data_IF_904013319453
#
_entry.id   IF_904013319453
#
_cell.length_a   1.000
_cell.length_b   1.000
_cell.length_c   1.000
_cell.angle_alpha   90.00
_cell.angle_beta   90.00
_cell.angle_gamma   90.00
#
_symmetry.space_group_name_H-M   'P 1'
#
loop_
_entity.id
_entity.type
_entity.pdbx_description
1 polymer ?
2 polymer ?
3 non-polymer ?
4 non-polymer ?
5 water ?
#
# COMPACT_ATOMS: atom_id res chain seq x y z
N UNK A 1 14.21 -13.83 15.71
CA UNK A 1 14.40 -12.51 15.05
C UNK A 1 15.51 -11.72 15.70
N UNK A 2 16.29 -11.02 14.87
CA UNK A 2 17.44 -10.29 15.37
C UNK A 2 17.04 -9.12 16.26
N UNK A 3 15.77 -8.70 16.26
CA UNK A 3 15.29 -7.64 17.17
C UNK A 3 14.70 -8.18 18.45
N UNK A 4 14.75 -9.50 18.67
CA UNK A 4 14.08 -10.09 19.82
C UNK A 4 14.63 -9.64 21.16
N UNK A 5 15.90 -9.23 21.20
CA UNK A 5 16.50 -8.77 22.45
C UNK A 5 16.33 -7.29 22.72
N UNK A 6 15.77 -6.51 21.78
CA UNK A 6 15.60 -5.08 21.98
C UNK A 6 14.24 -4.73 22.54
N UNK A 7 14.23 -3.77 23.47
CA UNK A 7 12.97 -3.27 24.02
C UNK A 7 12.05 -2.75 22.93
N UNK A 8 10.75 -3.01 23.10
CA UNK A 8 9.75 -2.43 22.20
C UNK A 8 9.93 -0.93 22.04
N UNK A 9 10.05 -0.20 23.15
CA UNK A 9 10.15 1.25 23.04
C UNK A 9 11.42 1.67 22.32
N UNK A 10 12.52 0.92 22.51
CA UNK A 10 13.77 1.21 21.82
C UNK A 10 13.65 1.00 20.32
N UNK A 11 12.90 -0.04 19.93
CA UNK A 11 12.65 -0.30 18.51
C UNK A 11 11.88 0.85 17.88
N UNK A 12 10.85 1.34 18.56
CA UNK A 12 10.07 2.46 18.03
C UNK A 12 10.93 3.72 17.95
N UNK A 13 11.73 3.97 19.00
CA UNK A 13 12.63 5.13 18.98
C UNK A 13 13.58 5.04 17.79
N UNK A 14 14.17 3.86 17.57
CA UNK A 14 15.12 3.72 16.47
C UNK A 14 14.43 3.75 15.12
N UNK A 15 13.19 3.27 15.01
CA UNK A 15 12.44 3.44 13.77
C UNK A 15 12.33 4.93 13.42
N UNK A 16 12.05 5.78 14.41
CA UNK A 16 11.92 7.21 14.14
C UNK A 16 13.26 7.81 13.72
N UNK A 17 14.34 7.36 14.34
CA UNK A 17 15.68 7.81 13.94
C UNK A 17 16.01 7.37 12.52
N UNK A 18 15.68 6.11 12.19
CA UNK A 18 15.93 5.60 10.86
C UNK A 18 15.14 6.40 9.82
N UNK A 19 13.91 6.79 10.16
CA UNK A 19 13.14 7.64 9.24
C UNK A 19 13.86 8.96 8.98
N UNK A 20 14.38 9.58 10.04
CA UNK A 20 15.07 10.86 9.90
C UNK A 20 16.29 10.71 9.01
N UNK A 21 16.97 9.56 9.12
CA UNK A 21 18.16 9.25 8.35
C UNK A 21 17.87 8.67 6.97
N UNK A 22 16.59 8.53 6.60
CA UNK A 22 16.18 7.94 5.33
C UNK A 22 16.74 6.53 5.16
N UNK A 23 16.78 5.79 6.27
CA UNK A 23 17.25 4.42 6.31
C UNK A 23 16.05 3.49 6.46
N UNK A 24 15.31 3.33 5.36
CA UNK A 24 13.99 2.71 5.45
C UNK A 24 14.04 1.19 5.62
N UNK A 25 15.08 0.53 5.09
CA UNK A 25 15.24 -0.91 5.38
C UNK A 25 15.43 -1.13 6.87
N UNK A 26 16.27 -0.31 7.52
CA UNK A 26 16.40 -0.38 8.98
C UNK A 26 15.07 -0.09 9.66
N UNK A 27 14.39 0.97 9.22
CA UNK A 27 13.10 1.32 9.80
C UNK A 27 12.11 0.20 9.75
N UNK A 28 12.06 -0.51 8.64
CA UNK A 28 11.16 -1.65 8.52
C UNK A 28 11.55 -2.77 9.47
N UNK A 29 12.85 -3.08 9.54
CA UNK A 29 13.29 -4.12 10.47
C UNK A 29 12.96 -3.77 11.92
N UNK A 30 13.13 -2.52 12.31
CA UNK A 30 12.78 -2.10 13.66
C UNK A 30 11.29 -2.27 13.90
N UNK A 31 10.46 -1.87 12.93
CA UNK A 31 9.02 -1.93 13.14
C UNK A 31 8.52 -3.38 13.11
N UNK A 32 9.10 -4.22 12.25
CA UNK A 32 8.80 -5.64 12.31
C UNK A 32 9.12 -6.19 13.70
N UNK A 33 10.27 -5.81 14.26
CA UNK A 33 10.60 -6.24 15.61
C UNK A 33 9.57 -5.77 16.62
N UNK A 34 9.10 -4.52 16.47
CA UNK A 34 8.09 -4.00 17.38
C UNK A 34 6.78 -4.79 17.26
N UNK A 35 6.36 -5.09 16.04
CA UNK A 35 5.14 -5.85 15.88
C UNK A 35 5.26 -7.21 16.54
N UNK A 36 6.43 -7.84 16.38
CA UNK A 36 6.61 -9.20 16.89
C UNK A 36 6.66 -9.25 18.41
N UNK A 37 6.68 -8.10 19.09
CA UNK A 37 6.51 -8.11 20.56
C UNK A 37 5.13 -8.58 20.95
N UNK A 38 4.16 -8.52 20.03
CA UNK A 38 2.86 -9.10 20.25
C UNK A 38 1.80 -8.15 20.76
N UNK A 39 2.17 -6.94 21.13
CA UNK A 39 1.17 -5.96 21.55
C UNK A 39 0.58 -5.28 20.34
N UNK A 40 -0.64 -4.79 20.48
CA UNK A 40 -1.26 -3.98 19.45
C UNK A 40 -0.45 -2.69 19.23
N UNK A 41 -0.64 -2.09 18.06
CA UNK A 41 0.07 -0.88 17.68
C UNK A 41 -0.85 0.33 17.83
N UNK A 42 -0.28 1.41 18.32
CA UNK A 42 -0.96 2.69 18.37
C UNK A 42 -1.07 3.30 16.97
N UNK A 43 -1.82 4.40 16.87
CA UNK A 43 -1.94 5.08 15.57
C UNK A 43 -0.59 5.47 15.01
N UNK A 44 0.25 6.11 15.82
CA UNK A 44 1.56 6.55 15.36
C UNK A 44 2.42 5.36 14.95
N UNK A 45 2.37 4.29 15.74
CA UNK A 45 3.15 3.09 15.43
C UNK A 45 2.70 2.44 14.13
N UNK A 46 1.38 2.38 13.89
CA UNK A 46 0.89 1.89 12.60
C UNK A 46 1.44 2.74 11.46
N UNK A 47 1.49 4.06 11.64
CA UNK A 47 2.04 4.92 10.62
C UNK A 47 3.51 4.62 10.37
N UNK A 48 4.29 4.38 11.43
CA UNK A 48 5.71 4.08 11.24
C UNK A 48 5.88 2.79 10.45
N UNK A 49 5.08 1.77 10.78
CA UNK A 49 5.11 0.51 10.04
C UNK A 49 4.82 0.74 8.57
N UNK A 50 3.79 1.53 8.29
CA UNK A 50 3.39 1.77 6.91
C UNK A 50 4.44 2.57 6.16
N UNK A 51 4.95 3.64 6.76
CA UNK A 51 5.97 4.44 6.10
C UNK A 51 7.19 3.59 5.75
N UNK A 52 7.62 2.77 6.69
CA UNK A 52 8.84 1.99 6.49
C UNK A 52 8.68 1.06 5.29
N UNK A 53 7.64 0.23 5.31
CA UNK A 53 7.52 -0.77 4.26
C UNK A 53 7.11 -0.14 2.93
N UNK A 54 6.34 0.97 2.96
CA UNK A 54 5.98 1.61 1.70
C UNK A 54 7.22 2.14 1.00
N UNK A 55 8.17 2.70 1.76
CA UNK A 55 9.40 3.19 1.16
C UNK A 55 10.24 2.04 0.65
N UNK A 56 10.33 0.94 1.41
CA UNK A 56 11.11 -0.20 0.92
C UNK A 56 10.51 -0.76 -0.35
N UNK A 57 9.23 -1.12 -0.31
CA UNK A 57 8.62 -1.74 -1.50
C UNK A 57 8.56 -0.73 -2.64
N UNK A 58 8.51 0.58 -2.32
CA UNK A 58 8.46 1.58 -3.36
C UNK A 58 9.72 1.59 -4.20
N UNK A 59 10.87 1.44 -3.55
CA UNK A 59 12.11 1.34 -4.29
C UNK A 59 12.17 0.08 -5.12
N UNK A 60 11.66 -1.02 -4.58
CA UNK A 60 11.66 -2.28 -5.31
C UNK A 60 10.76 -2.19 -6.53
N UNK A 61 9.59 -1.59 -6.37
CA UNK A 61 8.64 -1.47 -7.48
C UNK A 61 9.24 -0.61 -8.59
N UNK A 62 9.90 0.48 -8.22
CA UNK A 62 10.53 1.33 -9.22
C UNK A 62 11.61 0.57 -9.96
N UNK A 63 12.44 -0.17 -9.23
CA UNK A 63 13.50 -0.95 -9.89
C UNK A 63 12.92 -2.03 -10.79
N UNK A 64 11.89 -2.73 -10.30
CA UNK A 64 11.26 -3.79 -11.10
C UNK A 64 10.71 -3.21 -12.40
N UNK A 65 10.10 -2.02 -12.34
CA UNK A 65 9.54 -1.44 -13.55
C UNK A 65 10.62 -1.13 -14.57
N UNK A 66 11.77 -0.62 -14.12
CA UNK A 66 12.87 -0.32 -15.02
C UNK A 66 13.35 -1.61 -15.68
N UNK A 67 13.54 -2.67 -14.89
CA UNK A 67 14.06 -3.93 -15.43
C UNK A 67 13.05 -4.62 -16.32
N UNK A 68 11.77 -4.58 -15.95
CA UNK A 68 10.75 -5.19 -16.80
C UNK A 68 10.67 -4.47 -18.15
N UNK A 69 10.86 -3.14 -18.16
CA UNK A 69 10.82 -2.41 -19.42
C UNK A 69 11.99 -2.79 -20.30
N UNK A 70 13.17 -2.93 -19.71
CA UNK A 70 14.34 -3.35 -20.48
C UNK A 70 14.13 -4.76 -21.03
N UNK A 71 13.57 -5.64 -20.21
CA UNK A 71 13.32 -7.01 -20.63
C UNK A 71 12.31 -7.06 -21.77
N UNK A 72 11.25 -6.25 -21.68
CA UNK A 72 10.24 -6.24 -22.73
C UNK A 72 10.83 -5.77 -24.04
N UNK A 73 11.76 -4.81 -23.97
CA UNK A 73 12.43 -4.33 -25.18
C UNK A 73 13.36 -5.40 -25.76
N UNK A 74 14.07 -6.12 -24.88
CA UNK A 74 14.94 -7.19 -25.35
C UNK A 74 14.16 -8.26 -26.10
N UNK A 75 12.88 -8.41 -25.79
CA UNK A 75 12.00 -9.38 -26.43
C UNK A 75 11.15 -8.75 -27.53
N UNK A 76 11.50 -7.53 -27.97
CA UNK A 76 10.85 -6.93 -29.13
C UNK A 76 11.28 -7.66 -30.40
N UNK A 77 10.38 -7.69 -31.39
CA UNK A 77 10.63 -8.43 -32.63
C UNK A 77 11.68 -7.68 -33.46
N UNK A 78 12.94 -7.94 -33.13
CA UNK A 78 14.05 -7.34 -33.85
C UNK A 78 15.24 -6.99 -32.97
N UNK A 79 15.17 -7.37 -31.69
CA UNK A 79 16.20 -7.02 -30.73
C UNK A 79 17.30 -8.07 -30.70
N UNK A 80 18.53 -7.61 -30.50
CA UNK A 80 19.69 -8.50 -30.41
C UNK A 80 19.59 -9.37 -29.16
N UNK A 81 19.95 -10.64 -29.29
CA UNK A 81 19.92 -11.56 -28.15
C UNK A 81 21.03 -11.22 -27.18
N UNK A 82 20.70 -11.14 -25.90
CA UNK A 82 21.64 -10.65 -24.89
C UNK A 82 21.88 -11.66 -23.77
N UNK A 83 21.33 -12.86 -23.87
CA UNK A 83 21.51 -13.86 -22.84
C UNK A 83 20.47 -13.74 -21.75
N UNK A 84 20.64 -14.55 -20.69
CA UNK A 84 19.63 -14.64 -19.63
C UNK A 84 19.71 -13.56 -18.56
N UNK A 85 20.65 -12.63 -18.66
CA UNK A 85 20.98 -11.77 -17.51
C UNK A 85 19.84 -10.82 -17.14
N UNK A 86 19.18 -10.20 -18.13
CA UNK A 86 18.12 -9.26 -17.82
C UNK A 86 16.99 -9.98 -17.08
N UNK A 87 16.55 -11.13 -17.63
CA UNK A 87 15.52 -11.91 -16.97
C UNK A 87 15.96 -12.34 -15.57
N UNK A 88 17.19 -12.84 -15.43
CA UNK A 88 17.68 -13.28 -14.12
C UNK A 88 17.61 -12.13 -13.10
N UNK A 89 18.06 -10.95 -13.49
CA UNK A 89 18.13 -9.85 -12.52
C UNK A 89 16.73 -9.30 -12.23
N UNK A 90 15.87 -9.23 -13.24
CA UNK A 90 14.47 -8.88 -12.98
C UNK A 90 13.84 -9.86 -12.00
N UNK A 91 14.10 -11.16 -12.19
CA UNK A 91 13.62 -12.18 -11.27
C UNK A 91 14.15 -12.00 -9.86
N UNK A 92 15.43 -11.62 -9.73
CA UNK A 92 16.01 -11.39 -8.41
C UNK A 92 15.28 -10.28 -7.69
N UNK A 93 15.12 -9.14 -8.36
CA UNK A 93 14.42 -8.01 -7.75
C UNK A 93 12.98 -8.40 -7.45
N UNK A 94 12.32 -9.08 -8.39
CA UNK A 94 10.94 -9.55 -8.18
C UNK A 94 10.81 -10.43 -6.95
N UNK A 95 11.74 -11.38 -6.78
CA UNK A 95 11.66 -12.27 -5.64
C UNK A 95 11.84 -11.50 -4.33
N UNK A 96 12.74 -10.51 -4.33
CA UNK A 96 12.93 -9.70 -3.12
C UNK A 96 11.66 -8.89 -2.81
N UNK A 97 11.07 -8.31 -3.85
CA UNK A 97 9.80 -7.59 -3.70
C UNK A 97 8.71 -8.48 -3.11
N UNK A 98 8.53 -9.68 -3.69
CA UNK A 98 7.54 -10.62 -3.20
C UNK A 98 7.83 -10.99 -1.76
N UNK A 99 9.10 -11.07 -1.40
CA UNK A 99 9.45 -11.36 -0.02
C UNK A 99 9.03 -10.28 0.95
N UNK A 100 9.24 -9.02 0.57
CA UNK A 100 8.79 -7.90 1.39
C UNK A 100 7.27 -7.95 1.53
N UNK A 101 6.55 -8.16 0.40
CA UNK A 101 5.10 -8.22 0.49
C UNK A 101 4.65 -9.37 1.39
N UNK A 102 5.28 -10.55 1.24
CA UNK A 102 4.93 -11.69 2.08
C UNK A 102 5.21 -11.40 3.56
N UNK A 103 6.29 -10.68 3.86
CA UNK A 103 6.59 -10.30 5.24
C UNK A 103 5.49 -9.43 5.81
N UNK A 104 5.06 -8.39 5.06
CA UNK A 104 4.02 -7.52 5.57
C UNK A 104 2.72 -8.30 5.76
N UNK A 105 2.34 -9.09 4.75
CA UNK A 105 1.11 -9.87 4.86
C UNK A 105 1.19 -10.83 6.03
N UNK A 106 2.38 -11.38 6.29
CA UNK A 106 2.55 -12.25 7.44
C UNK A 106 2.33 -11.55 8.77
N UNK A 107 2.84 -10.33 8.91
CA UNK A 107 2.59 -9.58 10.13
C UNK A 107 1.10 -9.29 10.31
N UNK A 108 0.41 -8.94 9.21
CA UNK A 108 -1.02 -8.66 9.32
C UNK A 108 -1.79 -9.92 9.72
N UNK A 109 -1.38 -11.09 9.22
CA UNK A 109 -2.07 -12.32 9.53
C UNK A 109 -1.66 -12.92 10.86
N UNK A 110 -0.53 -12.49 11.42
CA UNK A 110 0.00 -13.06 12.67
C UNK A 110 0.59 -11.92 13.51
N UNK A 111 -0.26 -11.12 14.18
CA UNK A 111 -1.69 -11.32 14.36
C UNK A 111 -2.39 -9.97 14.37
N UNK A 112 -1.88 -9.01 13.58
CA UNK A 112 -2.39 -7.65 13.70
C UNK A 112 -3.89 -7.58 13.41
N UNK A 113 -4.36 -8.18 12.32
CA UNK A 113 -5.75 -7.98 11.92
C UNK A 113 -6.69 -8.60 12.95
N UNK A 114 -6.37 -9.80 13.42
CA UNK A 114 -7.34 -10.49 14.27
C UNK A 114 -7.53 -9.80 15.60
N UNK A 115 -6.56 -9.00 16.05
CA UNK A 115 -6.69 -8.29 17.33
C UNK A 115 -7.23 -6.89 17.14
N UNK A 116 -7.41 -6.45 15.90
CA UNK A 116 -7.82 -5.08 15.61
C UNK A 116 -9.33 -4.99 15.61
N UNK A 117 -9.88 -4.35 16.64
CA UNK A 117 -11.32 -4.24 16.79
C UNK A 117 -11.87 -2.86 16.52
N UNK A 118 -11.07 -1.82 16.69
CA UNK A 118 -11.57 -0.47 16.40
C UNK A 118 -11.55 -0.23 14.90
N UNK A 119 -12.46 0.61 14.43
CA UNK A 119 -12.54 0.84 13.00
C UNK A 119 -11.24 1.41 12.44
N UNK A 120 -10.60 2.35 13.17
CA UNK A 120 -9.39 2.98 12.63
C UNK A 120 -8.28 1.96 12.41
N UNK A 121 -8.10 1.04 13.35
CA UNK A 121 -7.04 0.07 13.20
C UNK A 121 -7.42 -1.00 12.17
N UNK A 122 -8.65 -1.51 12.24
CA UNK A 122 -9.04 -2.59 11.34
C UNK A 122 -9.06 -2.13 9.89
N UNK A 123 -9.61 -0.95 9.62
CA UNK A 123 -9.58 -0.45 8.25
C UNK A 123 -8.15 -0.21 7.78
N UNK A 124 -7.30 0.38 8.63
CA UNK A 124 -5.90 0.58 8.28
C UNK A 124 -5.25 -0.73 7.86
N UNK A 125 -5.43 -1.79 8.66
CA UNK A 125 -4.74 -3.04 8.36
C UNK A 125 -5.31 -3.74 7.14
N UNK A 126 -6.64 -3.69 6.96
CA UNK A 126 -7.22 -4.33 5.78
C UNK A 126 -6.85 -3.58 4.51
N UNK A 127 -6.78 -2.24 4.57
CA UNK A 127 -6.25 -1.47 3.45
C UNK A 127 -4.82 -1.90 3.13
N UNK A 128 -4.01 -2.09 4.16
CA UNK A 128 -2.63 -2.50 3.96
C UNK A 128 -2.57 -3.88 3.32
N UNK A 129 -3.44 -4.80 3.75
CA UNK A 129 -3.51 -6.11 3.14
C UNK A 129 -3.85 -6.00 1.65
N UNK A 130 -4.85 -5.18 1.33
CA UNK A 130 -5.16 -4.94 -0.08
C UNK A 130 -3.98 -4.38 -0.85
N UNK A 131 -3.26 -3.41 -0.25
CA UNK A 131 -2.14 -2.77 -0.92
C UNK A 131 -1.03 -3.77 -1.25
N UNK A 132 -0.66 -4.62 -0.28
CA UNK A 132 0.47 -5.53 -0.51
C UNK A 132 0.07 -6.70 -1.39
N UNK A 133 -1.21 -7.13 -1.40
CA UNK A 133 -1.63 -8.03 -2.47
C UNK A 133 -1.61 -7.32 -3.82
N UNK A 134 -1.96 -6.02 -3.86
CA UNK A 134 -1.92 -5.29 -5.12
C UNK A 134 -0.49 -5.20 -5.65
N UNK A 135 0.49 -5.02 -4.78
CA UNK A 135 1.88 -4.98 -5.23
C UNK A 135 2.31 -6.36 -5.73
N UNK A 136 1.87 -7.43 -5.08
CA UNK A 136 2.10 -8.75 -5.62
C UNK A 136 1.45 -8.91 -7.00
N UNK A 137 0.23 -8.39 -7.16
CA UNK A 137 -0.46 -8.48 -8.44
C UNK A 137 0.30 -7.78 -9.55
N UNK A 138 0.97 -6.66 -9.24
CA UNK A 138 1.68 -5.89 -10.25
C UNK A 138 2.74 -6.74 -10.97
N UNK A 139 3.28 -7.76 -10.31
CA UNK A 139 4.35 -8.60 -10.87
C UNK A 139 3.90 -10.01 -11.15
N UNK A 140 2.65 -10.34 -10.88
CA UNK A 140 2.18 -11.71 -11.01
C UNK A 140 1.84 -12.03 -12.45
N UNK A 141 2.19 -13.26 -12.87
CA UNK A 141 1.90 -13.72 -14.22
C UNK A 141 1.43 -15.16 -14.32
N UNK A 142 1.51 -15.95 -13.25
CA UNK A 142 1.25 -17.37 -13.31
C UNK A 142 -0.22 -17.70 -13.09
N UNK A 143 -0.47 -18.94 -12.65
CA UNK A 143 -1.84 -19.30 -12.30
C UNK A 143 -2.40 -18.33 -11.28
N UNK A 144 -1.63 -18.09 -10.22
CA UNK A 144 -2.12 -17.39 -9.05
C UNK A 144 -2.34 -15.91 -9.26
N UNK A 145 -2.15 -15.35 -10.46
CA UNK A 145 -2.48 -13.94 -10.67
C UNK A 145 -3.94 -13.66 -10.33
N UNK A 146 -4.86 -14.48 -10.85
CA UNK A 146 -6.27 -14.30 -10.55
C UNK A 146 -6.51 -14.34 -9.04
N UNK A 147 -5.90 -15.31 -8.34
CA UNK A 147 -6.18 -15.45 -6.92
C UNK A 147 -5.56 -14.30 -6.12
N UNK A 148 -4.39 -13.80 -6.56
CA UNK A 148 -3.80 -12.63 -5.89
C UNK A 148 -4.72 -11.42 -6.05
N UNK A 149 -5.23 -11.20 -7.26
CA UNK A 149 -6.14 -10.09 -7.50
C UNK A 149 -7.37 -10.23 -6.64
N UNK A 150 -7.91 -11.44 -6.52
CA UNK A 150 -9.10 -11.58 -5.70
C UNK A 150 -8.83 -11.35 -4.22
N UNK A 151 -7.63 -11.74 -3.76
CA UNK A 151 -7.25 -11.46 -2.38
C UNK A 151 -7.18 -9.96 -2.12
N UNK A 152 -6.56 -9.22 -3.02
CA UNK A 152 -6.54 -7.75 -2.87
C UNK A 152 -7.95 -7.19 -2.83
N UNK A 153 -8.77 -7.61 -3.80
CA UNK A 153 -10.13 -7.11 -3.88
C UNK A 153 -10.90 -7.37 -2.59
N UNK A 154 -10.74 -8.59 -2.05
CA UNK A 154 -11.48 -8.97 -0.86
C UNK A 154 -11.10 -8.15 0.35
N UNK A 155 -9.80 -7.91 0.51
CA UNK A 155 -9.33 -7.10 1.62
C UNK A 155 -9.85 -5.67 1.51
N UNK A 156 -9.71 -5.08 0.33
CA UNK A 156 -10.21 -3.73 0.13
C UNK A 156 -11.71 -3.66 0.38
N UNK A 157 -12.46 -4.66 -0.09
CA UNK A 157 -13.92 -4.61 0.08
C UNK A 157 -14.31 -4.69 1.55
N UNK A 158 -13.67 -5.57 2.31
CA UNK A 158 -13.97 -5.63 3.75
C UNK A 158 -13.66 -4.30 4.41
N UNK A 159 -12.53 -3.71 4.05
CA UNK A 159 -12.18 -2.40 4.58
C UNK A 159 -13.21 -1.35 4.20
N UNK A 160 -13.67 -1.36 2.93
CA UNK A 160 -14.68 -0.40 2.49
C UNK A 160 -15.95 -0.56 3.27
N UNK A 161 -16.40 -1.80 3.47
CA UNK A 161 -17.65 -1.99 4.19
C UNK A 161 -17.57 -1.41 5.60
N UNK A 162 -16.46 -1.65 6.31
CA UNK A 162 -16.33 -1.11 7.66
C UNK A 162 -16.26 0.41 7.63
N UNK A 163 -15.48 0.97 6.69
CA UNK A 163 -15.27 2.42 6.67
C UNK A 163 -16.58 3.15 6.40
N UNK A 164 -17.43 2.59 5.56
CA UNK A 164 -18.68 3.28 5.23
C UNK A 164 -19.63 3.24 6.41
N UNK A 165 -19.56 2.19 7.21
CA UNK A 165 -20.42 2.07 8.40
C UNK A 165 -19.92 2.91 9.57
N UNK A 166 -18.61 3.04 9.72
CA UNK A 166 -18.01 3.51 10.97
C UNK A 166 -17.28 4.84 10.89
N UNK A 167 -17.02 5.39 9.72
CA UNK A 167 -16.23 6.61 9.57
C UNK A 167 -16.99 7.61 8.73
N UNK A 168 -16.80 8.90 9.00
CA UNK A 168 -17.36 9.92 8.12
C UNK A 168 -16.66 9.93 6.78
N UNK A 169 -17.30 10.48 5.76
CA UNK A 169 -16.72 10.42 4.41
C UNK A 169 -15.45 11.23 4.25
N UNK A 170 -15.11 12.11 5.19
CA UNK A 170 -13.85 12.85 5.10
C UNK A 170 -12.73 12.20 5.89
N UNK A 171 -13.00 11.09 6.57
CA UNK A 171 -11.97 10.47 7.38
C UNK A 171 -10.77 10.13 6.49
N UNK A 172 -9.55 10.57 6.84
CA UNK A 172 -8.43 10.36 5.92
C UNK A 172 -8.10 8.90 5.64
N UNK A 173 -8.31 7.99 6.58
CA UNK A 173 -8.09 6.58 6.27
C UNK A 173 -9.12 6.10 5.26
N UNK A 174 -10.39 6.48 5.47
CA UNK A 174 -11.43 6.13 4.51
C UNK A 174 -11.12 6.67 3.13
N UNK A 175 -10.64 7.90 3.05
CA UNK A 175 -10.31 8.51 1.77
C UNK A 175 -9.14 7.79 1.10
N UNK A 176 -8.08 7.49 1.85
CA UNK A 176 -6.93 6.82 1.28
C UNK A 176 -7.24 5.41 0.85
N UNK A 177 -8.10 4.73 1.61
CA UNK A 177 -8.58 3.42 1.18
C UNK A 177 -9.28 3.51 -0.16
N UNK A 178 -10.24 4.42 -0.28
CA UNK A 178 -10.96 4.56 -1.53
C UNK A 178 -10.03 4.93 -2.68
N UNK A 179 -9.09 5.84 -2.44
CA UNK A 179 -8.10 6.17 -3.45
C UNK A 179 -7.38 4.91 -3.92
N UNK A 180 -6.86 4.13 -2.99
CA UNK A 180 -6.07 2.96 -3.39
C UNK A 180 -6.92 1.88 -4.04
N UNK A 181 -8.18 1.70 -3.58
CA UNK A 181 -9.06 0.75 -4.24
C UNK A 181 -9.37 1.20 -5.66
N UNK A 182 -9.54 2.51 -5.87
CA UNK A 182 -9.75 3.01 -7.23
C UNK A 182 -8.52 2.76 -8.11
N UNK A 183 -7.32 2.86 -7.55
CA UNK A 183 -6.10 2.51 -8.29
C UNK A 183 -6.09 1.03 -8.64
N UNK A 184 -6.45 0.19 -7.67
CA UNK A 184 -6.62 -1.24 -7.92
C UNK A 184 -7.54 -1.46 -9.12
N UNK A 185 -8.70 -0.81 -9.13
CA UNK A 185 -9.63 -1.05 -10.24
C UNK A 185 -9.03 -0.64 -11.58
N UNK A 186 -8.36 0.50 -11.63
CA UNK A 186 -7.85 1.03 -12.90
C UNK A 186 -6.61 0.27 -13.36
N UNK A 187 -5.66 0.01 -12.45
CA UNK A 187 -4.33 -0.45 -12.84
C UNK A 187 -4.19 -1.97 -12.80
N UNK A 188 -4.98 -2.65 -11.98
CA UNK A 188 -4.88 -4.10 -11.77
C UNK A 188 -6.07 -4.85 -12.35
N UNK A 189 -7.30 -4.38 -12.08
CA UNK A 189 -8.50 -5.16 -12.35
C UNK A 189 -9.14 -4.87 -13.71
N UNK A 190 -8.52 -4.04 -14.54
CA UNK A 190 -9.06 -3.75 -15.88
C UNK A 190 -10.47 -3.19 -15.78
N UNK A 191 -10.71 -2.38 -14.75
CA UNK A 191 -12.03 -1.82 -14.48
C UNK A 191 -11.97 -0.30 -14.35
N UNK A 192 -11.60 0.41 -15.42
CA UNK A 192 -11.46 1.87 -15.30
C UNK A 192 -12.78 2.57 -14.98
N UNK A 193 -13.91 2.07 -15.47
CA UNK A 193 -15.17 2.73 -15.12
C UNK A 193 -15.47 2.63 -13.64
N UNK A 194 -15.19 1.48 -13.03
CA UNK A 194 -15.36 1.36 -11.58
C UNK A 194 -14.43 2.30 -10.84
N UNK A 195 -13.18 2.39 -11.30
CA UNK A 195 -12.22 3.30 -10.70
C UNK A 195 -12.74 4.73 -10.72
N UNK A 196 -13.23 5.17 -11.87
CA UNK A 196 -13.74 6.54 -12.03
C UNK A 196 -14.96 6.76 -11.15
N UNK A 197 -15.88 5.81 -11.14
CA UNK A 197 -17.08 5.96 -10.33
C UNK A 197 -16.75 6.05 -8.84
N UNK A 198 -15.86 5.18 -8.37
CA UNK A 198 -15.48 5.22 -6.97
C UNK A 198 -14.78 6.53 -6.64
N UNK A 199 -13.85 6.97 -7.48
CA UNK A 199 -13.15 8.22 -7.18
C UNK A 199 -14.12 9.39 -7.14
N UNK A 200 -15.05 9.46 -8.09
CA UNK A 200 -16.01 10.57 -8.15
C UNK A 200 -16.93 10.58 -6.93
N UNK A 201 -17.52 9.43 -6.60
CA UNK A 201 -18.43 9.36 -5.46
C UNK A 201 -17.71 9.67 -4.16
N UNK A 202 -16.51 9.13 -4.00
CA UNK A 202 -15.72 9.42 -2.80
C UNK A 202 -15.47 10.91 -2.68
N UNK A 203 -15.07 11.55 -3.78
CA UNK A 203 -14.75 12.98 -3.78
C UNK A 203 -15.96 13.80 -3.39
N UNK A 204 -17.09 13.51 -4.03
CA UNK A 204 -18.30 14.29 -3.81
C UNK A 204 -18.83 14.11 -2.40
N UNK A 205 -18.76 12.91 -1.85
CA UNK A 205 -19.28 12.72 -0.51
C UNK A 205 -18.39 13.41 0.51
N UNK A 206 -17.08 13.43 0.26
CA UNK A 206 -16.19 14.15 1.16
C UNK A 206 -16.44 15.65 1.08
N UNK A 207 -16.58 16.17 -0.14
CA UNK A 207 -16.84 17.61 -0.32
C UNK A 207 -17.97 18.06 0.58
N UNK A 208 -19.05 17.28 0.62
CA UNK A 208 -20.26 17.66 1.34
C UNK A 208 -20.10 17.56 2.85
N UNK A 209 -19.02 16.96 3.34
CA UNK A 209 -18.78 16.80 4.77
C UNK A 209 -17.66 17.70 5.27
N UNK A 210 -16.99 18.44 4.39
CA UNK A 210 -15.86 19.26 4.82
C UNK A 210 -16.27 20.35 5.81
N UNK A 211 -17.52 20.80 5.75
CA UNK A 211 -17.96 21.88 6.63
C UNK A 211 -17.91 21.50 8.10
N UNK A 212 -17.83 20.19 8.40
CA UNK A 212 -17.82 19.73 9.79
C UNK A 212 -16.43 19.78 10.42
N UNK A 213 -15.40 20.09 9.63
CA UNK A 213 -14.01 19.87 10.01
C UNK A 213 -13.33 21.13 10.50
N UNK A 214 -12.37 20.93 11.41
CA UNK A 214 -11.41 21.94 11.79
C UNK A 214 -10.46 22.25 10.63
N UNK A 215 -9.72 23.34 10.77
CA UNK A 215 -8.76 23.73 9.75
C UNK A 215 -7.72 22.63 9.52
N UNK A 216 -7.24 22.01 10.59
CA UNK A 216 -6.20 20.99 10.41
C UNK A 216 -6.77 19.74 9.75
N UNK A 217 -7.96 19.30 10.16
CA UNK A 217 -8.57 18.13 9.54
C UNK A 217 -8.93 18.43 8.08
N UNK A 218 -9.38 19.65 7.82
CA UNK A 218 -9.69 20.03 6.46
C UNK A 218 -8.48 19.92 5.55
N UNK A 219 -7.31 20.33 6.06
CA UNK A 219 -6.08 20.21 5.29
C UNK A 219 -5.77 18.75 4.97
N UNK A 220 -5.91 17.87 5.96
CA UNK A 220 -5.63 16.45 5.76
C UNK A 220 -6.56 15.84 4.70
N UNK A 221 -7.86 16.08 4.84
CA UNK A 221 -8.84 15.49 3.95
C UNK A 221 -8.70 16.04 2.54
N UNK A 222 -8.53 17.36 2.40
CA UNK A 222 -8.45 17.92 1.07
C UNK A 222 -7.18 17.50 0.34
N UNK A 223 -6.10 17.20 1.07
CA UNK A 223 -4.90 16.70 0.39
C UNK A 223 -5.20 15.40 -0.36
N UNK A 224 -5.89 14.48 0.30
CA UNK A 224 -6.19 13.20 -0.35
C UNK A 224 -7.24 13.39 -1.44
N UNK A 225 -8.19 14.29 -1.22
CA UNK A 225 -9.20 14.56 -2.22
C UNK A 225 -8.56 15.06 -3.52
N UNK A 226 -7.49 15.86 -3.40
CA UNK A 226 -6.80 16.34 -4.59
C UNK A 226 -6.19 15.19 -5.37
N UNK A 227 -5.71 14.16 -4.68
CA UNK A 227 -5.20 12.99 -5.40
C UNK A 227 -6.31 12.24 -6.16
N UNK A 228 -7.50 12.12 -5.58
CA UNK A 228 -8.63 11.58 -6.33
C UNK A 228 -8.86 12.39 -7.60
N UNK A 229 -8.86 13.73 -7.46
CA UNK A 229 -9.07 14.61 -8.60
C UNK A 229 -7.95 14.45 -9.63
N UNK A 230 -6.72 14.33 -9.15
CA UNK A 230 -5.59 14.14 -10.06
C UNK A 230 -5.79 12.89 -10.91
N UNK A 231 -6.21 11.79 -10.27
CA UNK A 231 -6.44 10.57 -11.01
C UNK A 231 -7.61 10.73 -11.96
N UNK A 232 -8.70 11.35 -11.51
CA UNK A 232 -9.83 11.53 -12.42
C UNK A 232 -9.43 12.33 -13.64
N UNK A 233 -8.52 13.29 -13.48
CA UNK A 233 -8.02 14.05 -14.63
C UNK A 233 -7.17 13.18 -15.56
N UNK A 234 -6.31 12.33 -14.99
CA UNK A 234 -5.53 11.40 -15.79
C UNK A 234 -6.40 10.40 -16.54
N UNK A 235 -7.52 9.99 -15.93
CA UNK A 235 -8.32 8.87 -16.41
C UNK A 235 -9.40 9.28 -17.39
N UNK A 236 -9.68 10.57 -17.51
CA UNK A 236 -10.77 11.10 -18.33
C UNK A 236 -10.32 12.30 -19.16
N UNK B 1 1.52 9.40 -15.82
CA UNK B 1 1.51 8.07 -16.43
C UNK B 1 0.73 7.10 -15.54
N UNK B 2 1.34 6.66 -14.43
CA UNK B 2 0.66 5.74 -13.53
C UNK B 2 -0.20 6.53 -12.54
N UNK B 3 -1.26 5.88 -12.09
CA UNK B 3 -2.15 6.48 -11.12
C UNK B 3 -1.45 6.74 -9.79
N UNK B 4 -1.92 7.76 -9.08
CA UNK B 4 -1.38 8.12 -7.77
C UNK B 4 -2.12 7.37 -6.68
N UNK B 5 -1.36 6.74 -5.79
CA UNK B 5 -1.94 6.08 -4.63
C UNK B 5 -1.64 6.94 -3.39
N UNK B 6 -2.11 6.51 -2.24
CA UNK B 6 -1.97 7.28 -1.02
C UNK B 6 -0.51 7.46 -0.72
N UNK B 7 -0.08 8.68 -0.45
CA UNK B 7 1.34 8.90 -0.09
C UNK B 7 1.62 8.58 1.37
N UNK B 8 2.90 8.66 1.71
CA UNK B 8 3.31 8.47 3.09
C UNK B 8 2.79 9.58 3.99
N UNK B 9 2.34 9.19 5.18
CA UNK B 9 1.84 10.09 6.20
C UNK B 9 2.80 11.26 6.40
X LIG C 1 -20.42 1.60 -5.48
X LIG D 1 10.17 -5.16 27.53
X LIG E 1 9.20 -14.75 -10.65
X LIG F 1 1.11 14.31 3.19
X LIG F 1 -3.85 7.41 6.81
X LIG F 1 -4.85 9.11 8.29
X LIG F 1 -4.02 9.98 9.19
X LIG F 1 -3.83 9.28 10.53
X LIG F 1 -2.95 10.05 11.49
X LIG F 1 -2.86 11.04 13.82
X LIG F 1 -1.57 10.37 14.26
X LIG F 1 -3.23 7.88 10.31
X LIG F 1 -3.96 7.07 9.27
X LIG F 1 -2.15 8.92 4.68
X LIG F 1 -1.09 13.53 3.76
X LIG F 1 -1.27 9.85 4.24
X LIG F 1 -1.62 11.22 4.21
X LIG F 1 -0.71 12.22 3.77
X LIG F 1 -2.37 13.92 4.20
X LIG F 1 -3.26 12.97 4.64
X LIG F 1 -2.90 11.60 4.67
X LIG F 1 -3.79 10.60 5.11
X LIG F 1 -3.44 9.28 5.15
X LIG F 1 -4.41 8.22 5.63
X LIG F 1 -4.81 7.29 4.48
X LIG F 1 -4.18 7.83 8.04
X LIG F 1 -3.47 10.35 12.69
X LIG F 1 -0.29 14.57 3.34
X LIG F 1 -3.15 6.42 6.62
X LIG F 1 -1.78 10.35 11.21
X LIG F 1 -1.75 8.57 14.42
X LIG F 1 1.55 15.13 2.94
X LIG F 1 1.23 13.64 2.49
X LIG F 1 1.46 13.98 4.02
X LIG F 1 -5.02 9.56 7.44
X LIG F 1 -5.73 8.95 8.71
X LIG F 1 -3.14 10.14 8.77
X LIG F 1 -4.45 10.84 9.32
X LIG F 1 -4.73 9.22 10.94
X LIG F 1 -2.66 11.97 13.56
X LIG F 1 -3.48 11.05 14.57
X LIG F 1 -1.30 10.74 15.11
X LIG F 1 -0.87 10.55 13.60
X LIG F 1 -3.23 7.40 11.16
X LIG F 1 -2.30 7.99 10.02
X LIG F 1 -4.83 6.79 9.64
X LIG F 1 -3.45 6.26 9.06
X LIG F 1 -1.90 8.01 4.66
X LIG F 1 -0.41 9.58 3.94
X LIG F 1 0.15 11.97 3.48
X LIG F 1 -2.63 14.83 4.18
X LIG F 1 -4.10 13.24 4.93
X LIG F 1 -4.65 10.86 5.40
X LIG F 1 -5.22 8.67 5.98
X LIG F 1 -4.03 6.83 4.13
X LIG F 1 -5.23 7.82 3.77
X LIG F 1 -5.45 6.63 4.80
X LIG F 1 -4.32 10.08 12.80
#
# INVERSE_FOLDING_TARGET
GAMGSMERASLIQKAKLAEQAERYEDMAAFMKGAVEKGEELSCEERNLLSVAYKNVVGGQRAAWRVLSSIEQKSNEEGSEEKGPEVREYREKVETELQGVCDTVLGLLDSHLIKEAGDAESRVFYLKMKGDYYRYLAEVATGDDKKRIIDSARSAYQEAMDISKKEMPPTNPIRLGLALNFSVFHYEIANSPEEAISLAKTTFDEAMADLHTLSEDSYKDSTLIMQLLRDNLTLWT
QRSTSTPNV
MG MG
MG MG
MG MG
L7U C1 C10 C11 C12 C13 C14 C15 C16 C17 C18 C19 C2 C20 C21 C22 C3 C4 C5 C6 C7 C8 C9 N1 N2 O1 O2 O3 S1 H3 H2 H1 H11 H12 H13 H14 H15 H18 H17 H20 H19 H22 H23 H24 H25 H26 H27 H28 H4 H5 H6 H7 H9 H8 H10 H16
#
